data_IF_793180039568
#
_entry.id   IF_793180039568
#
_cell.length_a   1.000
_cell.length_b   1.000
_cell.length_c   1.000
_cell.angle_alpha   90.00
_cell.angle_beta   90.00
_cell.angle_gamma   90.00
#
_symmetry.space_group_name_H-M   'P 1'
#
loop_
_entity.id
_entity.type
_entity.pdbx_description
1 polymer ?
#
# COMPACT_ATOMS: atom_id res chain seq x y z
N UNK A 1 -8.75 7.57 -14.77
CA UNK A 1 -7.94 7.23 -13.68
C UNK A 1 -6.37 7.73 -14.29
N UNK A 2 -5.55 8.11 -12.42
CA UNK A 2 -4.59 8.62 -13.57
C UNK A 2 -3.48 7.23 -12.94
N UNK A 3 -2.42 7.12 -13.93
CA UNK A 3 -1.52 6.46 -13.55
C UNK A 3 -0.49 7.47 -12.76
N UNK A 4 0.42 6.55 -11.87
CA UNK A 4 1.49 6.65 -10.93
C UNK A 4 2.44 6.09 -11.21
N UNK A 5 3.69 6.14 -11.38
CA UNK A 5 4.69 5.76 -11.24
C UNK A 5 5.03 5.04 -9.62
N UNK A 6 5.89 4.13 -9.18
CA UNK A 6 6.63 4.08 -7.94
C UNK A 6 7.18 5.50 -7.37
N UNK A 7 8.09 6.39 -8.31
CA UNK A 7 8.73 7.68 -8.06
C UNK A 7 7.79 8.61 -7.39
N UNK A 8 6.42 8.52 -8.08
CA UNK A 8 5.70 9.79 -7.23
C UNK A 8 5.32 10.46 -8.79
N UNK A 9 5.29 10.25 -9.75
CA UNK A 9 5.03 10.78 -10.67
C UNK A 9 3.86 10.18 -11.81
N UNK A 10 3.18 10.96 -12.07
CA UNK A 10 1.90 11.05 -12.69
C UNK A 10 2.31 10.54 -14.54
N UNK A 11 2.39 9.83 -14.90
CA UNK A 11 2.74 9.11 -16.26
C UNK A 11 1.50 9.03 -17.14
N UNK A 12 0.49 8.80 -16.90
CA UNK A 12 -0.25 8.59 -18.09
C UNK A 12 -1.51 8.97 -17.59
N UNK A 13 -2.75 9.22 -18.14
CA UNK A 13 -4.09 9.11 -17.82
C UNK A 13 -5.27 8.07 -18.79
N UNK A 14 -5.70 7.35 -17.73
CA UNK A 14 -6.60 6.03 -18.12
C UNK A 14 -8.01 6.18 -18.37
N UNK A 15 -8.81 5.72 -18.85
CA UNK A 15 -10.38 5.59 -18.29
C UNK A 15 -9.90 4.03 -17.38
N UNK A 16 -11.22 3.51 -15.98
CA UNK A 16 -11.26 3.07 -14.97
C UNK A 16 -11.07 1.83 -15.68
N UNK A 17 -11.52 1.51 -16.06
CA UNK A 17 -11.44 0.25 -16.54
C UNK A 17 -10.41 -0.39 -17.21
N UNK A 18 -9.81 0.41 -18.29
CA UNK A 18 -8.29 0.39 -18.58
C UNK A 18 -7.43 0.48 -17.77
N UNK A 19 -7.72 0.79 -16.27
CA UNK A 19 -6.56 1.04 -15.26
C UNK A 19 -6.56 -0.46 -14.69
N UNK A 20 -7.73 -1.71 -14.52
CA UNK A 20 -8.27 -2.05 -13.64
C UNK A 20 -7.18 -2.79 -13.02
N UNK A 21 -6.28 -3.53 -14.30
CA UNK A 21 -5.16 -4.34 -14.31
C UNK A 21 -3.58 -4.02 -13.33
N UNK A 22 -3.91 -2.23 -12.71
CA UNK A 22 -2.72 -2.05 -12.03
C UNK A 22 -3.66 -1.92 -10.98
N UNK A 23 -2.29 -1.54 -9.80
CA UNK A 23 -3.12 -1.73 -8.36
C UNK A 23 -3.59 -0.27 -7.95
N UNK A 24 -5.10 -0.17 -7.29
CA UNK A 24 -5.54 1.04 -7.30
C UNK A 24 -4.98 1.40 -5.94
N UNK A 25 -4.96 2.97 -6.17
CA UNK A 25 -4.91 3.60 -4.75
C UNK A 25 -6.13 4.43 -4.20
N UNK A 26 -7.25 4.65 -3.35
CA UNK A 26 -8.21 5.39 -3.54
C UNK A 26 -8.46 6.06 -1.77
N UNK A 27 -9.13 7.17 -1.51
CA UNK A 27 -9.23 7.53 -0.24
C UNK A 27 -8.96 8.99 -0.11
N UNK A 28 -8.14 9.44 -0.97
CA UNK A 28 -7.42 11.06 -1.42
C UNK A 28 -8.07 11.43 -2.77
N UNK A 29 -7.60 12.44 -2.60
CA UNK A 29 -8.19 13.08 -3.61
C UNK A 29 -6.89 13.94 -4.43
N UNK A 30 -6.55 13.78 -6.06
CA UNK A 30 -5.26 14.42 -6.00
C UNK A 30 -5.45 16.07 -6.57
N UNK A 31 -4.25 17.09 -6.41
CA UNK A 31 -3.98 18.15 -6.28
C UNK A 31 -3.84 18.61 -7.77
N UNK A 32 -4.64 19.19 -8.13
CA UNK A 32 -4.42 19.65 -9.72
C UNK A 32 -3.38 18.67 -10.87
N UNK A 33 -4.16 17.47 -11.11
CA UNK A 33 -3.22 16.49 -11.42
C UNK A 33 -3.12 16.58 -12.73
N UNK A 34 -1.35 16.59 -13.51
CA UNK A 34 -1.39 16.27 -14.76
C UNK A 34 -0.46 15.75 -15.49
N UNK A 35 -0.61 14.83 -16.43
CA UNK A 35 0.63 13.81 -17.21
C UNK A 35 2.17 14.90 -16.90
N UNK A 36 2.95 14.02 -16.32
CA UNK A 36 4.20 14.64 -16.11
C UNK A 36 4.49 15.47 -14.73
N UNK A 37 3.51 15.62 -14.39
CA UNK A 37 3.48 16.05 -13.05
C UNK A 37 3.97 15.68 -11.79
N UNK A 38 4.51 15.42 -10.62
CA UNK A 38 4.50 15.08 -9.23
C UNK A 38 3.05 14.19 -9.42
N UNK A 39 2.99 13.41 -8.45
CA UNK A 39 1.92 13.08 -7.50
C UNK A 39 1.53 13.92 -6.38
N UNK A 40 0.90 14.64 -6.53
CA UNK A 40 0.38 15.88 -5.38
C UNK A 40 -1.11 15.51 -4.64
N UNK A 41 -1.40 15.24 -3.33
CA UNK A 41 -2.61 15.51 -2.86
C UNK A 41 -3.39 16.90 -2.16
N UNK A 42 -4.58 16.50 -2.45
CA UNK A 42 -4.94 18.05 -1.85
C UNK A 42 -4.06 18.41 -0.67
N UNK A 43 -4.69 19.56 0.44
CA UNK A 43 -3.48 19.98 0.92
C UNK A 43 -3.77 19.14 2.64
N UNK A 44 -5.31 19.04 2.42
CA UNK A 44 -5.65 18.31 3.97
C UNK A 44 -5.07 16.78 3.95
N UNK A 45 -4.58 16.03 3.10
CA UNK A 45 -4.01 14.50 3.28
C UNK A 45 -2.82 14.79 2.64
N UNK A 46 -2.01 16.36 3.70
CA UNK A 46 -0.29 15.97 3.10
C UNK A 46 0.35 14.58 4.46
N UNK A 47 -0.12 14.13 5.62
CA UNK A 47 0.38 13.15 6.34
C UNK A 47 0.42 12.13 4.87
N UNK A 48 -0.98 11.61 4.03
CA UNK A 48 -1.24 10.73 3.66
C UNK A 48 -0.49 10.74 2.16
N UNK A 49 0.06 11.65 1.89
CA UNK A 49 0.82 12.00 0.56
C UNK A 49 2.59 11.41 0.86
N UNK A 50 2.61 11.85 1.78
CA UNK A 50 4.10 11.67 2.74
C UNK A 50 5.06 10.14 2.27
N UNK A 51 3.56 9.60 3.04
CA UNK A 51 3.09 8.45 3.61
C UNK A 51 3.43 7.49 2.23
N UNK A 52 2.27 7.94 1.45
CA UNK A 52 2.23 7.02 -0.02
C UNK A 52 3.66 7.05 -0.83
N UNK A 53 4.23 7.91 -0.67
CA UNK A 53 5.45 8.17 -1.48
C UNK A 53 6.78 7.23 -0.87
N UNK A 54 6.57 7.31 0.69
CA UNK A 54 7.06 6.42 1.43
C UNK A 54 7.36 5.07 0.44
N UNK A 55 6.13 4.91 0.95
CA UNK A 55 5.67 2.88 0.88
C UNK A 55 5.71 2.41 -0.61
N UNK A 56 5.48 3.35 -1.41
CA UNK A 56 5.92 3.55 -3.09
C UNK A 56 7.10 3.11 -2.94
N UNK A 57 8.08 4.15 -2.81
CA UNK A 57 9.45 3.67 -3.11
C UNK A 57 10.02 2.39 -2.65
N UNK A 58 9.63 2.00 -0.83
CA UNK A 58 10.07 0.85 -0.26
C UNK A 58 9.35 -0.63 -1.10
N UNK A 59 8.38 -0.42 -1.70
CA UNK A 59 7.88 -1.23 -2.55
C UNK A 59 8.51 -1.34 -3.76
N UNK A 60 9.08 -0.40 -4.30
CA UNK A 60 10.11 -0.63 -5.62
C UNK A 60 11.30 -0.88 -5.21
N UNK A 61 11.74 -0.55 -4.33
CA UNK A 61 13.45 -1.03 -3.79
C UNK A 61 13.48 -2.33 -3.39
N UNK A 62 12.10 -3.25 -2.73
CA UNK A 62 12.11 -4.40 -2.68
C UNK A 62 11.41 -5.20 -3.43
N UNK A 63 10.87 -4.75 -4.59
CA UNK A 63 10.34 -5.71 -5.83
C UNK A 63 9.11 -6.79 -5.55
N UNK A 64 8.55 -5.52 -4.46
CA UNK A 64 6.83 -6.04 -4.27
C UNK A 64 6.26 -5.65 -4.84
N UNK A 65 6.02 -4.39 -5.92
CA UNK A 65 4.59 -3.67 -6.35
C UNK A 65 3.91 -5.00 -6.81
N UNK A 66 4.09 -5.86 -7.24
CA UNK A 66 3.61 -7.28 -8.34
C UNK A 66 1.95 -7.82 -7.27
N UNK A 67 3.26 -7.42 -5.97
CA UNK A 67 2.15 -8.34 -4.84
C UNK A 67 0.79 -7.04 -4.26
N UNK A 68 0.85 -5.98 -4.55
CA UNK A 68 -0.29 -5.11 -4.07
C UNK A 68 -1.55 -4.88 -5.45
N UNK A 69 -2.61 -5.13 -4.78
CA UNK A 69 -3.99 -4.90 -5.34
C UNK A 69 -4.15 -3.69 -4.91
N UNK A 70 -4.16 -3.09 -3.74
CA UNK A 70 -4.97 -1.79 -3.67
C UNK A 70 -4.13 -1.43 -2.61
N UNK A 71 -3.93 0.05 -2.28
CA UNK A 71 -3.64 0.63 -1.35
C UNK A 71 -4.94 1.82 -0.96
N UNK A 72 -5.17 1.98 0.22
CA UNK A 72 -6.15 2.76 0.90
C UNK A 72 -6.09 4.06 1.55
N UNK A 73 -5.79 4.86 1.74
CA UNK A 73 -6.08 6.30 2.33
C UNK A 73 -7.45 6.97 3.07
N UNK A 74 -8.40 6.30 2.87
CA UNK A 74 -9.23 6.96 3.22
C UNK A 74 -9.29 6.83 4.90
N UNK A 75 -8.75 6.27 5.68
CA UNK A 75 -8.75 6.17 7.35
C UNK A 75 -7.73 7.12 7.79
N UNK A 76 -8.41 7.81 8.22
CA UNK A 76 -6.93 9.42 9.07
C UNK A 76 -6.36 8.70 9.93
N UNK A 77 -6.17 7.92 10.04
CA UNK A 77 -5.54 7.08 11.16
C UNK A 77 -4.72 5.55 11.25
N UNK A 78 -5.03 5.06 9.67
CA UNK A 78 -4.17 3.94 9.00
C UNK A 78 -4.24 4.34 7.90
N UNK A 79 -3.13 3.19 7.37
CA UNK A 79 -3.06 3.17 5.85
C UNK A 79 -3.45 1.70 5.51
N UNK A 80 -4.20 1.42 4.35
CA UNK A 80 -4.31 -0.03 4.77
C UNK A 80 -4.12 -0.60 3.47
N UNK A 81 -3.48 -1.83 3.12
CA UNK A 81 -2.73 -1.95 1.18
C UNK A 81 -3.40 -3.60 1.49
N UNK A 82 -3.77 -3.92 -0.15
CA UNK A 82 -4.15 -5.17 0.15
C UNK A 82 -3.41 -6.02 -0.83
N UNK A 83 -2.75 -7.33 -0.21
CA UNK A 83 -1.34 -7.65 -0.88
C UNK A 83 -1.93 -9.34 -1.26
N UNK A 84 -1.79 -9.59 -2.38
CA UNK A 84 -1.55 -11.05 -3.29
C UNK A 84 -2.93 -11.41 -2.82
N UNK A 85 -4.17 -10.49 -3.25
CA UNK A 85 -5.49 -11.02 -2.76
C UNK A 85 -5.77 -11.56 -1.80
N UNK A 86 -4.99 -11.72 -1.02
CA UNK A 86 -5.69 -12.74 0.77
C UNK A 86 -5.30 -12.45 1.84
N UNK A 87 -4.74 -10.46 1.80
CA UNK A 87 -4.14 -10.88 2.77
C UNK A 87 -5.00 -8.69 3.01
N UNK A 88 -4.74 -8.34 4.42
CA UNK A 88 -4.73 -6.86 4.38
C UNK A 88 -3.59 -6.23 5.50
N UNK A 89 -2.87 -5.14 4.75
CA UNK A 89 -1.85 -4.72 5.67
C UNK A 89 -2.47 -3.71 6.37
N UNK A 90 -2.17 -3.74 7.75
CA UNK A 90 -2.54 -2.04 8.15
C UNK A 90 -1.61 -1.66 8.64
N UNK A 91 -1.14 -0.20 8.59
CA UNK A 91 -0.01 0.18 8.71
C UNK A 91 0.04 1.93 9.19
N UNK A 92 0.71 2.50 9.94
CA UNK A 92 0.45 3.71 10.65
C UNK A 92 0.93 4.71 9.71
N UNK A 93 0.49 5.57 9.49
CA UNK A 93 1.32 6.84 8.57
C UNK A 93 2.73 7.00 9.29
N UNK A 94 3.68 7.79 8.26
CA UNK A 94 5.10 7.69 9.08
C UNK A 94 5.58 6.75 9.33
N UNK A 95 5.29 5.58 9.33
CA UNK A 95 6.26 4.51 9.70
C UNK A 95 7.44 3.85 8.82
N UNK A 96 8.48 3.35 9.14
CA UNK A 96 9.35 2.61 8.24
C UNK A 96 8.88 1.65 7.08
N UNK A 97 8.51 1.99 6.23
CA UNK A 97 7.62 1.05 5.12
C UNK A 97 8.66 0.14 5.56
N UNK A 98 10.31 0.41 4.86
CA UNK A 98 11.10 -0.46 4.50
C UNK A 98 11.14 -1.98 5.54
N UNK A 99 11.49 -1.61 6.64
CA UNK A 99 10.97 -2.51 7.80
C UNK A 99 9.97 -3.58 7.89
N UNK A 100 8.87 -2.59 7.75
CA UNK A 100 7.35 -3.02 7.92
C UNK A 100 7.71 -4.45 6.38
N UNK A 101 7.94 -4.11 5.48
CA UNK A 101 7.87 -4.80 3.81
C UNK A 101 8.82 -5.76 4.40
N UNK A 102 9.43 -5.80 4.99
CA UNK A 102 11.35 -6.45 5.38
C UNK A 102 10.24 -7.94 6.18
N UNK A 103 9.32 -7.09 7.23
CA UNK A 103 9.14 -8.18 8.48
C UNK A 103 7.76 -8.49 7.94
N UNK A 104 6.97 -7.72 7.25
CA UNK A 104 5.83 -8.82 5.88
C UNK A 104 6.61 -10.08 5.39
N UNK A 105 7.67 -9.64 4.37
CA UNK A 105 8.00 -10.94 3.58
C UNK A 105 8.64 -11.98 4.60
N UNK A 106 9.46 -11.77 5.65
CA UNK A 106 9.69 -12.57 6.65
C UNK A 106 8.36 -13.71 7.28
N UNK A 107 7.76 -12.96 7.69
CA UNK A 107 6.40 -14.01 7.93
C UNK A 107 6.01 -14.62 6.84
N UNK A 108 5.74 -14.50 6.16
CA UNK A 108 5.39 -14.51 4.45
C UNK A 108 5.62 -16.08 4.47
N UNK A 109 7.59 -16.21 4.04
CA UNK A 109 8.07 -17.08 3.76
C UNK A 109 8.66 -17.78 4.86
N UNK A 110 8.16 -17.97 6.20
CA UNK A 110 8.21 -18.96 6.87
C UNK A 110 7.48 -19.97 6.89
N UNK A 111 8.29 -21.17 6.45
CA UNK A 111 7.52 -22.15 6.71
C UNK A 111 6.50 -22.89 7.70
N UNK A 112 5.24 -23.27 7.09
CA UNK A 112 4.65 -23.84 8.41
C UNK A 112 3.66 -22.69 8.79
N UNK A 113 4.18 -21.06 8.97
CA UNK A 113 3.03 -20.03 9.39
C UNK A 113 2.37 -19.77 8.90
N UNK A 114 2.26 -19.57 7.58
CA UNK A 114 0.75 -19.11 6.62
C UNK A 114 0.79 -20.45 5.58
N UNK A 115 -0.34 -20.95 5.31
CA UNK A 115 -1.13 -21.93 4.93
C UNK A 115 -1.40 -21.23 3.22
N UNK A 116 -1.21 -21.53 2.41
CA UNK A 116 -1.34 -21.26 0.65
C UNK A 116 -3.00 -20.61 0.79
N UNK A 117 -3.75 -21.25 1.53
CA UNK A 117 -5.31 -20.63 1.12
C UNK A 117 -5.57 -19.66 2.61
N UNK A 118 -4.77 -19.85 3.45
CA UNK A 118 -4.95 -18.07 4.10
C UNK A 118 -4.98 -17.34 3.91
N UNK A 119 -6.53 -16.53 4.52
CA UNK A 119 -6.62 -14.74 4.29
C UNK A 119 -6.82 -13.78 5.68
N UNK A 120 -6.53 -12.86 6.12
CA UNK A 120 -6.39 -12.43 6.99
C UNK A 120 -6.09 -10.88 6.95
N UNK A 121 -6.05 -10.27 8.39
CA UNK A 121 -5.52 -8.96 8.37
C UNK A 121 -4.03 -9.21 9.33
N UNK A 122 -2.98 -8.51 8.97
CA UNK A 122 -1.70 -8.23 9.53
C UNK A 122 -2.33 -6.76 9.77
N UNK A 123 -2.18 -6.65 11.64
CA UNK A 123 -1.77 -5.40 11.68
C UNK A 123 -0.65 -5.15 12.06
N UNK A 124 0.41 -4.37 11.32
CA UNK A 124 1.39 -3.76 11.19
C UNK A 124 1.89 -2.32 11.96
N UNK A 125 0.77 -1.96 12.55
CA UNK A 125 0.52 -0.43 13.30
C UNK A 125 1.84 -0.10 14.54
N UNK A 126 2.07 -0.85 15.27
CA UNK A 126 3.18 -0.60 16.38
C UNK A 126 4.33 -0.75 16.09
N UNK A 127 5.10 0.12 16.95
CA UNK A 127 6.43 0.59 16.92
C UNK A 127 7.42 -0.35 17.62
N UNK A 128 7.12 -1.24 18.28
CA UNK A 128 7.74 -2.47 18.76
C UNK A 128 8.14 -3.48 18.19
N UNK A 129 7.86 -3.63 16.81
CA UNK A 129 8.24 -4.69 15.94
C UNK A 129 7.15 -5.73 15.83
N UNK A 130 6.40 -5.71 16.84
CA UNK A 130 4.97 -6.82 17.00
C UNK A 130 4.27 -6.79 15.49
N UNK A 131 3.80 -8.01 15.12
CA UNK A 131 2.95 -8.08 14.31
C UNK A 131 1.56 -9.10 14.65
N UNK A 132 0.43 -8.34 14.66
CA UNK A 132 -0.37 -9.90 15.19
C UNK A 132 -1.32 -9.80 13.58
N UNK A 133 -1.83 -10.92 13.45
CA UNK A 133 -2.60 -11.20 12.10
C UNK A 133 -3.61 -11.80 12.90
N UNK A 134 -4.67 -11.46 11.94
CA UNK A 134 -6.28 -11.53 12.39
C UNK A 134 -6.60 -12.18 11.07
N UNK A 135 -6.91 -13.97 11.71
CA UNK A 135 -7.25 -14.66 10.18
C UNK A 135 -9.00 -14.48 10.17
N UNK A 136 -9.22 -14.24 9.21
CA UNK A 136 -10.18 -14.56 8.11
C UNK A 136 -11.38 -15.97 8.76
N UNK A 137 -11.47 -16.10 9.31
CA UNK A 137 -12.79 -17.37 9.86
C UNK A 137 -14.52 -17.38 8.70
N UNK A 138 -14.37 -18.76 8.34
CA UNK A 138 -15.38 -18.51 7.32
C UNK A 138 -15.98 -20.02 7.73
#
# INVERSE_FOLDING_TARGET
AWLVSASGKIVDQQEAAAAAEYAQIDGCELLAPSVGTRLALATEYTTQQSSLLSLLAALENRQELEHVDAIHLGDPTMLTMDYDGRFTIQLSYGADYDRKLRMLRQILDESGAIQDNMTGTFDMRGDDGTVNLIQNVR
#
